data_IF_085325338190
#
_entry.id   IF_085325338190
#
_cell.length_a   1.000
_cell.length_b   1.000
_cell.length_c   1.000
_cell.angle_alpha   90.00
_cell.angle_beta   90.00
_cell.angle_gamma   90.00
#
_symmetry.space_group_name_H-M   'P 1'
#
loop_
_entity.id
_entity.type
_entity.pdbx_description
1 polymer ?
#
# COMPACT_ATOMS: atom_id res chain seq x y z
N UNK A 1 9.12 3.51 -32.50
CA UNK A 1 9.84 2.83 -31.00
C UNK A 1 11.08 2.06 -31.27
N UNK A 2 12.40 2.23 -30.94
CA UNK A 2 13.47 1.49 -31.58
C UNK A 2 14.39 0.75 -29.73
N UNK A 3 14.72 -0.36 -30.61
CA UNK A 3 15.18 -1.27 -29.38
C UNK A 3 15.62 -0.30 -27.69
N UNK A 4 16.77 1.02 -28.02
CA UNK A 4 16.48 1.43 -26.82
C UNK A 4 15.90 2.47 -26.18
N UNK A 5 14.57 2.88 -26.87
CA UNK A 5 14.14 3.36 -26.32
C UNK A 5 12.86 2.67 -25.48
N UNK A 6 12.54 1.34 -26.27
CA UNK A 6 11.77 0.53 -25.33
C UNK A 6 12.54 0.24 -23.94
N UNK A 7 13.68 -0.14 -24.23
CA UNK A 7 14.38 -0.92 -23.07
C UNK A 7 14.59 0.59 -21.95
N UNK A 8 14.54 1.80 -21.80
CA UNK A 8 14.35 2.78 -21.09
C UNK A 8 13.17 2.73 -20.47
N UNK A 9 11.78 2.26 -21.05
CA UNK A 9 10.80 2.53 -20.52
C UNK A 9 10.31 1.37 -19.65
N UNK A 10 11.26 0.15 -20.06
CA UNK A 10 11.14 -1.18 -19.09
C UNK A 10 11.47 -0.71 -18.19
N UNK A 11 13.21 0.18 -18.06
CA UNK A 11 13.40 0.45 -17.11
C UNK A 11 12.71 1.29 -16.04
N UNK A 12 12.43 2.41 -16.42
CA UNK A 12 11.82 3.18 -15.91
C UNK A 12 10.46 2.86 -14.88
N UNK A 13 9.71 1.48 -15.54
CA UNK A 13 8.30 1.05 -14.98
C UNK A 13 9.12 0.25 -13.94
N UNK A 14 10.32 -0.60 -14.29
CA UNK A 14 10.77 -1.23 -13.20
C UNK A 14 11.34 -0.70 -12.15
N UNK A 15 11.75 0.44 -12.34
CA UNK A 15 11.72 1.81 -10.89
C UNK A 15 10.62 1.98 -9.70
N UNK A 16 9.73 2.51 -10.97
CA UNK A 16 8.22 2.57 -10.59
C UNK A 16 7.88 1.87 -9.62
N UNK A 17 7.98 0.44 -9.97
CA UNK A 17 7.50 -0.75 -9.21
C UNK A 17 7.91 -0.81 -8.09
N UNK A 18 9.26 -0.54 -8.08
CA UNK A 18 10.35 -0.77 -6.59
C UNK A 18 9.90 0.46 -5.59
N UNK A 19 10.12 1.48 -5.78
CA UNK A 19 8.98 2.65 -5.30
C UNK A 19 7.57 2.29 -4.63
N UNK A 20 7.04 1.48 -5.41
CA UNK A 20 5.73 1.01 -5.06
C UNK A 20 6.06 -0.11 -4.05
N UNK A 21 6.63 -1.03 -3.80
CA UNK A 21 7.08 -2.35 -3.26
C UNK A 21 7.69 -2.04 -1.68
N UNK A 22 8.51 -0.25 -1.82
CA UNK A 22 9.21 0.00 -0.94
C UNK A 22 7.51 0.97 0.08
N UNK A 23 7.02 1.16 -1.04
CA UNK A 23 5.62 1.63 0.21
C UNK A 23 4.79 1.21 0.33
N UNK A 24 4.59 -0.08 -0.05
CA UNK A 24 3.54 -1.40 0.36
C UNK A 24 4.24 -1.82 2.12
N UNK A 25 5.74 -1.95 1.94
CA UNK A 25 5.69 -2.10 2.94
C UNK A 25 6.12 -1.18 4.36
N UNK A 26 5.60 0.39 4.04
CA UNK A 26 5.67 1.03 4.99
C UNK A 26 4.35 1.24 5.86
N UNK A 27 3.10 1.00 4.45
CA UNK A 27 1.84 0.72 4.53
C UNK A 27 1.50 -0.44 5.27
N UNK A 28 2.13 -1.83 5.19
CA UNK A 28 1.84 -2.45 6.20
C UNK A 28 2.46 -2.29 7.51
N UNK A 29 3.34 -1.77 7.50
CA UNK A 29 3.83 -1.45 8.80
C UNK A 29 2.97 -0.33 9.96
N UNK A 30 2.65 0.65 9.06
CA UNK A 30 1.87 1.37 9.74
C UNK A 30 0.39 0.89 10.03
N UNK A 31 -0.62 -0.15 9.32
CA UNK A 31 -1.43 -0.86 9.59
C UNK A 31 -1.29 -2.05 10.57
N UNK A 32 -0.37 -1.90 10.90
CA UNK A 32 0.29 -2.85 12.30
C UNK A 32 0.38 -1.93 13.24
N UNK A 33 0.74 -1.05 13.18
CA UNK A 33 0.37 -0.61 14.64
C UNK A 33 -0.50 0.27 14.73
N UNK A 34 -1.50 0.59 13.64
CA UNK A 34 -3.03 0.63 13.83
C UNK A 34 -3.81 -0.60 14.98
N UNK A 35 -3.52 -1.50 14.18
CA UNK A 35 -4.03 -2.44 14.74
C UNK A 35 -3.87 -3.01 16.13
N UNK A 36 -2.04 -2.62 16.57
CA UNK A 36 -1.62 -3.07 18.18
C UNK A 36 -1.94 -1.81 18.46
N UNK A 37 -2.49 -0.55 18.33
CA UNK A 37 -3.34 0.63 19.03
C UNK A 37 -4.62 0.59 19.69
N UNK A 38 -5.75 -0.10 18.07
CA UNK A 38 -6.57 -0.66 18.78
C UNK A 38 -6.82 -1.45 19.17
N UNK A 39 -6.04 -2.56 19.77
CA UNK A 39 -5.48 -3.30 21.09
C UNK A 39 -5.22 -2.76 22.15
N UNK A 40 -4.29 -2.21 22.21
CA UNK A 40 -4.35 -1.33 23.81
C UNK A 40 -5.87 -0.47 24.43
N UNK A 41 -6.18 0.59 23.21
CA UNK A 41 -7.73 1.04 23.61
C UNK A 41 -8.44 -0.08 23.77
N UNK A 42 -8.84 -1.16 23.34
CA UNK A 42 -9.64 -2.46 23.79
C UNK A 42 -9.34 -2.79 25.41
N UNK A 43 -8.24 -3.14 25.58
CA UNK A 43 -7.58 -3.46 26.75
C UNK A 43 -7.74 -2.41 27.87
N UNK A 44 -7.49 -1.21 27.38
CA UNK A 44 -7.52 0.15 28.73
C UNK A 44 -9.14 0.30 28.85
N UNK A 45 -10.21 0.29 27.73
CA UNK A 45 -11.74 -0.14 28.26
C UNK A 45 -12.19 -1.34 29.21
N UNK A 46 -10.87 -2.56 28.72
CA UNK A 46 -11.50 -3.85 29.73
C UNK A 46 -10.97 -3.50 31.15
N UNK A 47 -9.81 -3.04 31.21
CA UNK A 47 -9.37 -2.56 32.53
C UNK A 47 -9.90 -1.41 33.04
N UNK A 48 -10.56 -0.02 32.73
CA UNK A 48 -11.08 0.76 33.34
C UNK A 48 -12.52 0.25 34.20
N UNK A 49 -12.57 -1.18 34.23
CA UNK A 49 -13.97 -1.55 35.22
C UNK A 49 -14.06 -0.66 36.75
N UNK A 50 -12.87 -0.72 36.97
CA UNK A 50 -12.85 0.35 38.45
C UNK A 50 -12.92 1.40 38.92
N UNK A 51 -12.84 2.40 37.31
CA UNK A 51 -13.93 3.64 37.16
C UNK A 51 -15.08 3.69 37.61
N UNK A 52 -15.56 5.07 38.12
CA UNK A 52 -16.74 5.06 38.68
C UNK A 52 -17.25 6.67 38.12
N UNK A 53 -18.24 7.00 37.60
CA UNK A 53 -19.27 8.32 37.71
C UNK A 53 -18.17 8.50 36.73
N UNK A 54 -18.69 10.02 36.52
CA UNK A 54 -17.90 11.39 35.70
C UNK A 54 -16.61 10.96 34.62
N UNK A 55 -16.09 10.25 35.30
CA UNK A 55 -14.68 9.53 35.21
C UNK A 55 -14.39 8.24 33.58
N UNK A 56 -15.92 7.21 34.30
CA UNK A 56 -15.63 6.16 33.69
C UNK A 56 -16.61 6.58 32.57
N UNK A 57 -17.15 7.84 32.30
CA UNK A 57 -18.24 7.98 31.39
C UNK A 57 -17.29 8.86 30.26
N UNK A 58 -16.31 9.84 30.59
CA UNK A 58 -15.74 10.87 29.62
C UNK A 58 -14.63 9.56 29.55
N UNK A 59 -14.20 8.61 29.75
CA UNK A 59 -12.96 7.85 29.60
C UNK A 59 -13.79 7.07 28.24
N UNK A 60 -15.02 6.41 28.40
CA UNK A 60 -15.68 5.57 27.57
C UNK A 60 -15.74 6.34 26.20
N UNK A 61 -16.70 7.65 26.39
CA UNK A 61 -16.76 8.35 25.49
C UNK A 61 -15.34 8.59 24.22
N UNK A 62 -14.44 9.17 24.88
CA UNK A 62 -13.08 9.32 24.32
C UNK A 62 -12.09 8.29 23.78
N UNK A 63 -12.47 6.80 24.12
CA UNK A 63 -12.38 5.25 23.95
C UNK A 63 -13.18 5.41 22.25
N UNK A 64 -14.62 5.40 22.56
CA UNK A 64 -15.20 5.09 21.32
C UNK A 64 -14.92 6.02 20.27
N UNK A 65 -14.56 7.36 20.29
CA UNK A 65 -13.87 8.03 19.25
C UNK A 65 -12.93 7.56 18.74
N UNK A 66 -11.87 7.07 20.05
CA UNK A 66 -10.32 6.85 19.31
C UNK A 66 -10.10 5.26 18.24
N UNK A 67 -11.28 4.38 18.75
CA UNK A 67 -11.88 3.59 18.27
C UNK A 67 -12.09 3.73 16.90
N UNK A 68 -13.18 4.40 16.61
CA UNK A 68 -13.38 5.26 15.21
C UNK A 68 -12.64 5.36 14.29
N UNK A 69 -11.80 6.05 14.79
CA UNK A 69 -10.50 7.30 14.14
C UNK A 69 -9.44 6.31 13.94
N UNK A 70 -9.34 4.91 14.71
CA UNK A 70 -8.54 3.55 14.34
C UNK A 70 -8.95 2.92 13.17
N UNK A 71 -10.53 3.16 13.12
CA UNK A 71 -10.89 1.58 12.31
C UNK A 71 -11.39 2.93 11.28
N UNK A 72 -11.50 4.09 11.00
CA UNK A 72 -11.50 4.47 9.51
C UNK A 72 -9.75 5.04 9.06
N UNK A 73 -8.64 4.95 9.92
CA UNK A 73 -7.30 5.03 9.48
C UNK A 73 -7.23 3.62 8.77
N UNK A 74 -7.49 2.44 9.02
CA UNK A 74 -7.01 1.39 9.07
C UNK A 74 -7.55 1.08 7.75
N UNK A 75 -8.97 1.34 7.28
CA UNK A 75 -9.64 1.26 6.06
C UNK A 75 -8.84 2.09 4.85
N UNK A 76 -8.31 3.40 5.17
CA UNK A 76 -7.70 4.15 4.05
C UNK A 76 -6.63 3.12 3.92
N UNK A 77 -5.67 2.97 4.93
CA UNK A 77 -4.62 2.44 4.65
C UNK A 77 -4.96 1.25 3.80
N UNK A 78 -5.74 0.64 4.04
CA UNK A 78 -6.23 -0.85 3.33
C UNK A 78 -6.14 -0.57 2.19
N UNK A 79 -7.73 0.60 1.42
CA UNK A 79 -7.72 1.30 0.42
C UNK A 79 -6.27 1.39 -0.98
N UNK A 80 -5.35 2.46 0.23
CA UNK A 80 -3.83 2.74 -0.20
C UNK A 80 -3.02 1.56 -0.67
N UNK A 81 -3.36 0.25 0.00
CA UNK A 81 -2.52 -1.00 -0.49
C UNK A 81 -3.00 -1.44 -1.63
N UNK A 82 -4.55 -1.64 -1.29
CA UNK A 82 -5.13 -2.14 -2.70
C UNK A 82 -5.01 -1.68 -3.97
N UNK A 83 -4.56 -0.23 -4.18
CA UNK A 83 -4.52 0.69 -5.07
C UNK A 83 -2.85 0.18 -5.44
N UNK A 84 -2.22 0.80 -4.67
CA UNK A 84 -1.20 0.41 -4.83
C UNK A 84 -0.72 -0.67 -5.65
N UNK A 85 -0.96 -2.20 -5.07
CA UNK A 85 -1.37 -3.52 -5.51
C UNK A 85 -1.50 -3.33 -7.34
N UNK A 86 -2.76 -3.24 -7.46
CA UNK A 86 -3.51 -3.06 -8.15
C UNK A 86 -2.32 -1.79 -9.49
N UNK A 87 -1.84 -0.57 -9.38
CA UNK A 87 -0.57 0.00 -9.99
C UNK A 87 0.17 -0.75 -10.24
N UNK A 88 0.91 -1.78 -9.28
CA UNK A 88 1.78 -2.59 -9.51
C UNK A 88 1.95 -3.79 -11.08
N UNK A 89 0.63 -3.98 -10.30
CA UNK A 89 0.27 -4.94 -11.12
C UNK A 89 -0.16 -4.37 -12.85
N UNK A 90 -0.23 -3.52 -12.92
CA UNK A 90 -0.52 -2.79 -14.23
C UNK A 90 0.91 -2.22 -14.68
N UNK A 91 1.60 -1.91 -13.66
CA UNK A 91 2.85 -1.85 -14.28
C UNK A 91 3.48 -3.36 -15.26
N UNK A 92 3.50 -4.49 -14.14
CA UNK A 92 4.16 -5.34 -14.71
C UNK A 92 3.02 -6.05 -16.19
N UNK A 93 2.24 -5.65 -16.25
CA UNK A 93 1.42 -6.09 -17.80
C UNK A 93 1.80 -5.31 -18.51
N UNK A 94 2.31 -3.60 -18.06
CA UNK A 94 2.96 -2.50 -19.37
C UNK A 94 4.22 -2.90 -19.61
N UNK A 95 5.05 -3.51 -18.65
CA UNK A 95 6.48 -3.80 -18.79
C UNK A 95 6.46 -5.31 -19.75
N UNK A 96 5.12 -6.52 -19.76
CA UNK A 96 5.82 -7.46 -20.56
C UNK A 96 4.90 -7.32 -21.86
N UNK A 97 3.69 -6.46 -22.59
CA UNK A 97 3.94 -5.70 -23.40
C UNK A 97 5.19 -4.95 -24.17
N UNK A 98 5.64 -4.11 -23.33
CA UNK A 98 7.01 -3.51 -23.70
C UNK A 98 8.44 -4.59 -24.36
N UNK A 99 8.10 -5.61 -23.19
CA UNK A 99 9.87 -7.08 -23.36
C UNK A 99 8.86 -7.73 -24.86
N UNK A 100 7.93 -7.88 -25.22
CA UNK A 100 6.64 -8.40 -26.38
C UNK A 100 7.45 -7.37 -27.99
N UNK A 101 6.88 -6.55 -27.67
CA UNK A 101 7.84 -4.52 -28.51
C UNK A 101 9.13 -5.13 -28.66
N UNK A 102 9.75 -5.10 -27.81
CA UNK A 102 11.45 -5.19 -27.94
C UNK A 102 11.84 -6.35 -28.28
N UNK A 103 11.11 -7.49 -28.46
CA UNK A 103 11.70 -8.70 -29.43
C UNK A 103 11.33 -8.73 -30.92
N UNK A 104 10.15 -8.31 -31.49
CA UNK A 104 10.14 -7.54 -32.50
C UNK A 104 10.83 -6.18 -33.29
N UNK A 105 11.22 -5.46 -32.34
CA UNK A 105 12.00 -4.71 -32.75
C UNK A 105 13.46 -5.07 -33.06
N UNK A 106 13.85 -6.12 -32.36
CA UNK A 106 15.23 -6.54 -32.18
C UNK A 106 15.15 -7.69 -33.07
N UNK A 107 14.38 -8.10 -33.29
CA UNK A 107 13.97 -9.20 -34.97
C UNK A 107 14.14 -8.20 -36.12
N UNK A 108 13.65 -7.02 -36.65
CA UNK A 108 13.47 -5.91 -37.48
C UNK A 108 14.84 -5.68 -37.40
N UNK A 109 15.59 -4.82 -36.38
CA UNK A 109 17.00 -4.39 -36.91
C UNK A 109 18.17 -5.78 -37.42
N UNK A 110 17.91 -7.21 -36.48
CA UNK A 110 18.47 -7.96 -37.53
C UNK A 110 18.38 -8.46 -38.59
N UNK A 111 17.33 -8.35 -38.92
CA UNK A 111 16.70 -8.36 -40.90
C UNK A 111 16.81 -7.43 -41.66
N UNK A 112 17.08 -6.23 -41.12
CA UNK A 112 17.85 -4.98 -42.21
C UNK A 112 19.46 -5.17 -41.93
N UNK A 113 20.25 -5.85 -41.08
CA UNK A 113 21.92 -6.10 -41.20
C UNK A 113 21.86 -7.53 -42.50
#
# INVERSE_FOLDING_TARGET
MNSSEIMSQIRAAEEKIQVLKGALIDMSSAGKRLTEAGNSIKQAKSTAHPWRGQQKETFSYQAIQIEDIITANIRTNNDNIFATMTRIKQLESEIESLRNSLASALQAEASVK
#
